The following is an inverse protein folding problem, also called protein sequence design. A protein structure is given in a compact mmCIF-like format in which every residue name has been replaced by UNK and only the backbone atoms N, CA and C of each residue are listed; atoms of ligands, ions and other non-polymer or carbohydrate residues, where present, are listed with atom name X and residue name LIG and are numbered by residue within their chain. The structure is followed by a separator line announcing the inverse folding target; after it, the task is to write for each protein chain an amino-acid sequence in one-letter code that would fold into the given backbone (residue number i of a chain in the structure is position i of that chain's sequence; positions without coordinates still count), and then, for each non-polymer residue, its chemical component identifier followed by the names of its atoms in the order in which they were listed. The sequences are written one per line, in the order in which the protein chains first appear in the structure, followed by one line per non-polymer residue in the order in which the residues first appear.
data_IF_179344622476
#
_entry.id   IF_179344622476
#
_cell.length_a   1.000
_cell.length_b   1.000
_cell.length_c   1.000
_cell.angle_alpha   90.00
_cell.angle_beta   90.00
_cell.angle_gamma   90.00
#
_symmetry.space_group_name_H-M   'P 1'
#
loop_
_entity.id
_entity.type
_entity.pdbx_description
1 polymer ?
#
# COMPACT_ATOMS: atom_id res chain seq x y z
N UNK A 1 14.56 -0.76 5.61
CA UNK A 1 14.26 -1.12 4.25
C UNK A 1 12.73 -0.96 4.01
N UNK A 2 12.40 -0.19 2.86
CA UNK A 2 11.08 0.92 3.03
C UNK A 2 10.21 -0.18 2.13
N UNK A 3 8.48 -0.06 2.09
CA UNK A 3 7.65 -0.91 1.51
C UNK A 3 6.54 0.08 0.46
N UNK A 4 6.21 -0.51 -0.07
CA UNK A 4 4.99 -0.32 -1.40
C UNK A 4 3.66 -1.00 -0.04
N UNK A 5 2.66 -0.48 0.01
CA UNK A 5 1.60 -1.07 0.27
C UNK A 5 0.47 -0.97 -0.93
N UNK A 6 -0.04 -2.07 -1.96
CA UNK A 6 -0.88 -2.14 -2.99
C UNK A 6 -1.77 -2.46 -2.19
N UNK A 7 -3.35 -3.11 -3.28
CA UNK A 7 -4.35 -3.43 -3.05
C UNK A 7 -4.57 -4.43 -4.20
N UNK A 8 -5.09 -5.24 -3.61
CA UNK A 8 -5.65 -6.77 -5.10
C UNK A 8 -7.16 -5.64 -5.85
N UNK A 9 -7.28 -4.28 -5.27
CA UNK A 9 -8.12 -3.20 -5.83
C UNK A 9 -8.53 -2.26 -4.88
N UNK A 10 -9.50 -1.49 -5.49
CA UNK A 10 -9.90 -0.20 -4.49
C UNK A 10 -11.01 -0.68 -3.47
N UNK A 11 -10.86 0.57 -2.28
CA UNK A 11 -11.75 -0.02 -0.79
C UNK A 11 -11.18 -1.62 0.14
N UNK A 12 -9.87 -1.91 -0.22
CA UNK A 12 -9.50 -3.19 0.48
C UNK A 12 -9.05 -2.83 1.42
N UNK A 13 -8.74 -1.95 1.97
CA UNK A 13 -8.29 -1.02 3.32
C UNK A 13 -6.52 -1.03 3.51
N UNK A 14 -5.84 -0.50 2.05
CA UNK A 14 -4.68 0.09 2.28
C UNK A 14 -4.46 1.07 3.03
N UNK A 15 -4.85 2.23 3.36
CA UNK A 15 -5.00 2.85 4.45
C UNK A 15 -5.21 2.63 5.58
N UNK A 16 -6.16 1.63 6.00
CA UNK A 16 -6.05 0.80 6.95
C UNK A 16 -4.71 0.01 7.68
N UNK A 17 -4.57 -0.84 6.68
CA UNK A 17 -3.25 -1.27 6.86
C UNK A 17 -1.48 -0.33 7.06
N UNK A 18 -1.56 0.40 5.90
CA UNK A 18 -0.78 1.63 6.36
C UNK A 18 -0.50 2.10 7.24
N UNK A 19 -1.54 2.68 7.81
CA UNK A 19 -1.85 3.49 8.82
C UNK A 19 -1.30 2.60 10.05
N UNK A 20 -2.12 1.34 10.27
CA UNK A 20 -2.04 0.69 10.94
C UNK A 20 -0.48 0.28 11.44
N UNK A 21 -0.02 -0.41 10.35
CA UNK A 21 1.78 -0.57 10.28
C UNK A 21 2.58 0.75 10.82
N UNK A 22 2.38 1.83 9.86
CA UNK A 22 2.81 3.13 10.87
C UNK A 22 2.87 3.29 12.22
N UNK A 23 1.64 2.72 12.93
CA UNK A 23 1.91 3.35 14.40
C UNK A 23 2.16 1.86 15.12
N UNK A 24 2.71 1.00 14.69
CA UNK A 24 2.94 -0.36 15.34
C UNK A 24 4.25 -0.24 15.27
N UNK A 25 5.21 0.03 14.01
CA UNK A 25 6.46 0.43 13.79
C UNK A 25 6.76 1.95 14.81
N UNK A 26 6.46 2.65 14.79
CA UNK A 26 6.44 4.02 15.52
C UNK A 26 6.37 3.41 17.11
N UNK A 27 5.63 2.52 17.73
CA UNK A 27 5.11 2.17 19.01
C UNK A 27 6.16 1.08 19.63
N UNK A 28 7.47 0.72 18.44
CA UNK A 28 8.32 0.23 18.37
C UNK A 28 9.75 0.63 18.93
N UNK A 29 9.40 2.01 18.59
CA UNK A 29 10.72 3.07 18.92
C UNK A 29 11.54 2.76 17.46
N UNK A 30 10.85 2.62 16.64
CA UNK A 30 11.49 2.19 15.14
C UNK A 30 10.89 3.89 14.37
N UNK A 31 11.62 4.75 13.74
CA UNK A 31 11.23 5.76 13.07
C UNK A 31 10.77 5.45 11.78
N UNK A 32 9.46 5.65 11.57
CA UNK A 32 9.07 5.59 10.34
C UNK A 32 7.49 6.57 10.02
N UNK A 33 7.60 7.01 8.83
CA UNK A 33 6.81 7.81 8.03
C UNK A 33 5.78 7.09 6.67
N UNK A 34 4.91 7.58 6.76
CA UNK A 34 3.47 7.31 5.46
C UNK A 34 4.20 8.11 4.55
N UNK A 35 3.97 7.67 3.14
CA UNK A 35 3.95 8.75 1.70
C UNK A 35 3.11 7.63 0.46
N UNK A 36 1.92 8.95 0.18
CA UNK A 36 0.96 8.69 -0.37
C UNK A 36 1.44 9.36 -1.85
N UNK A 37 2.26 8.70 -2.82
CA UNK A 37 2.93 9.58 -4.28
C UNK A 37 1.60 10.10 -4.93
N UNK A 38 0.63 9.27 -5.00
CA UNK A 38 -0.38 10.35 -5.94
C UNK A 38 -1.80 10.28 -5.10
N UNK A 39 -1.98 11.00 -5.08
CA UNK A 39 -3.99 11.02 -4.05
C UNK A 39 -4.33 11.47 -5.17
N UNK A 40 -5.79 10.96 -5.08
CA UNK A 40 -7.39 11.28 -6.51
C UNK A 40 -8.18 11.43 -5.40
N UNK A 41 -8.98 12.23 -5.98
CA UNK A 41 -10.29 12.60 -4.98
C UNK A 41 -10.09 13.06 -2.94
N UNK A 42 -10.76 12.80 -2.34
CA UNK A 42 -10.56 13.45 -0.88
C UNK A 42 -9.28 12.85 -0.15
N UNK A 43 -8.44 13.88 0.53
CA UNK A 43 -6.94 13.34 0.53
C UNK A 43 -7.33 12.63 1.79
N UNK A 44 -8.01 12.02 2.20
CA UNK A 44 -7.88 11.10 3.73
C UNK A 44 -7.48 10.05 3.92
N UNK A 45 -6.81 9.30 2.93
CA UNK A 45 -5.39 8.75 2.81
C UNK A 45 -4.34 9.33 3.19
N UNK A 46 -4.05 10.69 2.40
CA UNK A 46 -2.66 11.57 3.18
C UNK A 46 -3.08 11.94 4.47
N UNK A 47 -3.99 12.55 5.21
CA UNK A 47 -4.70 12.79 6.41
C UNK A 47 -4.52 11.47 7.90
N UNK A 48 -4.79 10.25 7.13
CA UNK A 48 -4.21 9.04 7.87
C UNK A 48 -3.00 8.65 8.15
N UNK A 49 -2.30 8.78 7.00
CA UNK A 49 -0.64 8.62 6.59
C UNK A 49 0.05 9.41 7.56
N UNK A 50 -0.37 10.96 7.54
CA UNK A 50 0.18 11.94 8.60
C UNK A 50 -0.09 11.52 10.02
N UNK A 51 -1.37 11.35 10.65
CA UNK A 51 -1.73 11.20 11.90
C UNK A 51 -0.97 10.40 11.90
N UNK A 52 -0.76 8.83 11.22
CA UNK A 52 -0.25 7.49 11.73
C UNK A 52 1.30 7.93 12.23
N UNK A 53 1.99 8.74 11.21
CA UNK A 53 3.11 9.49 11.18
C UNK A 53 3.66 10.75 12.11
N UNK A 54 2.48 11.41 13.39
CA UNK A 54 3.03 12.26 14.01
C UNK A 54 2.77 13.27 13.54
N UNK A 55 2.59 13.44 12.65
CA UNK A 55 2.76 14.97 11.26
C UNK A 55 3.99 15.22 11.15
N UNK A 56 4.77 14.12 11.15
CA UNK A 56 6.60 14.98 11.52
C UNK A 56 7.04 15.51 10.18
N UNK A 57 6.23 15.79 9.25
CA UNK A 57 6.91 15.89 7.49
C UNK A 57 5.92 16.63 6.95
N UNK A 58 6.33 17.58 5.96
CA UNK A 58 5.29 18.80 5.21
C UNK A 58 4.66 17.27 4.27
N UNK A 59 3.16 18.22 4.29
CA UNK A 59 2.02 17.59 3.34
C UNK A 59 3.06 17.16 1.62
N UNK A 60 3.45 18.39 1.27
CA UNK A 60 4.17 18.23 0.05
C UNK A 60 5.11 17.06 -0.08
N UNK A 61 5.72 16.42 0.77
CA UNK A 61 6.78 15.33 0.97
C UNK A 61 5.98 14.41 1.12
N UNK A 62 4.94 14.50 1.59
CA UNK A 62 4.07 12.76 2.24
C UNK A 62 3.60 12.96 1.05
N UNK A 63 2.35 13.77 -0.01
CA UNK A 63 2.01 13.87 -1.54
C UNK A 63 1.77 14.53 -2.16
N UNK A 64 3.12 14.23 -2.82
CA UNK A 64 3.35 15.34 -4.09
C UNK A 64 2.92 15.34 -5.02
N UNK A 65 1.95 14.69 -5.78
CA UNK A 65 1.01 14.82 -6.36
C UNK A 65 -0.75 14.60 -5.74
N UNK A 66 -1.63 15.51 -5.86
CA UNK A 66 -2.78 15.70 -5.31
C UNK A 66 -3.95 15.73 -7.10
N UNK A 67 -4.86 15.10 -6.47
CA UNK A 67 -5.69 15.69 -8.40
C UNK A 67 -7.35 15.44 -7.23
N UNK A 68 -7.87 16.35 -7.80
CA UNK A 68 -9.18 16.51 -7.65
C UNK A 68 -10.33 15.33 -7.53
N UNK A 69 -10.00 14.95 -8.74
CA UNK A 69 -10.92 13.88 -9.51
C UNK A 69 -10.66 12.84 -9.22
N UNK A 70 -11.62 12.04 -8.28
CA UNK A 70 -11.38 10.66 -7.85
C UNK A 70 -11.46 9.39 -8.79
N UNK A 71 -10.60 9.50 -9.77
CA UNK A 71 -10.38 8.05 -10.73
C UNK A 71 -8.92 7.74 -10.51
N UNK A 72 -8.44 7.15 -11.69
CA UNK A 72 -7.10 6.55 -11.55
C UNK A 72 -6.02 7.73 -11.96
N UNK A 73 -4.63 7.80 -11.26
CA UNK A 73 -3.72 8.62 -11.32
C UNK A 73 -3.83 9.55 -13.05
N UNK A 74 -3.81 8.31 -14.08
CA UNK A 74 -3.28 8.50 -15.42
C UNK A 74 -4.40 9.77 -15.37
N UNK A 75 -5.98 8.98 -15.16
CA UNK A 75 -7.00 9.27 -16.00
C UNK A 75 -7.23 10.81 -14.98
N UNK A 76 -7.07 11.09 -13.84
CA UNK A 76 -6.95 12.22 -13.16
C UNK A 76 -6.59 13.50 -13.73
N UNK A 77 -4.95 13.36 -14.25
CA UNK A 77 -4.24 13.74 -14.89
C UNK A 77 -4.43 14.18 -16.50
N UNK A 78 -5.41 13.29 -17.23
CA UNK A 78 -5.59 13.66 -18.07
C UNK A 78 -7.07 14.53 -18.10
N UNK A 79 -8.03 14.60 -17.23
CA UNK A 79 -9.25 15.16 -16.98
C UNK A 79 -8.92 16.57 -16.94
N UNK A 80 -7.93 16.71 -15.39
CA UNK A 80 -7.24 18.21 -14.75
C UNK A 80 -6.62 18.61 -16.31
N UNK A 81 -5.82 18.13 -16.95
CA UNK A 81 -4.83 18.28 -18.03
C UNK A 81 -3.58 18.98 -17.18
N UNK A 82 -2.82 18.19 -16.06
CA UNK A 82 -2.33 17.82 -15.61
C UNK A 82 -1.07 16.98 -15.75
N UNK A 83 0.44 17.09 -15.39
CA UNK A 83 1.13 16.30 -15.69
C UNK A 83 1.76 15.43 -14.44
N UNK A 84 2.34 13.97 -14.38
CA UNK A 84 2.22 13.67 -13.31
C UNK A 84 4.47 13.74 -13.59
N UNK A 85 4.86 14.18 -12.80
CA UNK A 85 6.43 14.35 -12.50
C UNK A 85 6.76 13.23 -11.67
N UNK A 86 7.07 12.39 -12.53
CA UNK A 86 7.76 11.04 -11.84
C UNK A 86 9.11 11.52 -10.91
N UNK A 87 10.08 12.20 -11.58
CA UNK A 87 11.11 12.61 -10.50
C UNK A 87 11.04 13.65 -9.25
N UNK A 88 9.84 13.75 -9.43
CA UNK A 88 9.33 14.54 -8.63
C UNK A 88 8.95 13.85 -7.03
N UNK A 89 8.41 12.78 -7.70
CA UNK A 89 7.67 11.45 -6.88
C UNK A 89 8.75 10.98 -6.39
N UNK A 90 10.28 10.62 -7.16
CA UNK A 90 11.11 10.18 -7.02
C UNK A 90 12.09 10.90 -5.37
N UNK A 91 12.19 12.11 -5.92
CA UNK A 91 12.70 13.32 -5.39
C UNK A 91 11.95 13.27 -3.45
N UNK A 92 11.14 13.37 -3.32
CA UNK A 92 9.75 13.48 -2.30
C UNK A 92 10.05 12.14 -1.56
N UNK A 93 10.58 10.70 -2.23
CA UNK A 93 10.69 9.55 -1.62
C UNK A 93 12.41 9.76 -0.66
N UNK A 94 13.26 9.82 -1.64
CA UNK A 94 14.95 10.25 -1.62
C UNK A 94 14.97 11.07 -0.24
N UNK A 95 14.08 11.93 -0.18
CA UNK A 95 13.79 12.57 1.17
C UNK A 95 13.67 12.67 2.45
N UNK A 96 12.49 11.82 2.17
CA UNK A 96 11.86 10.70 3.40
C UNK A 96 12.83 10.05 3.71
N UNK A 97 12.86 8.79 2.60
CA UNK A 97 14.06 7.92 2.92
C UNK A 97 15.96 8.14 4.08
N UNK A 98 15.98 9.65 3.12
CA UNK A 98 17.23 9.95 3.92
C UNK A 98 17.15 10.41 5.57
N UNK A 99 15.58 10.66 5.60
CA UNK A 99 15.81 10.99 7.50
C UNK A 99 15.09 10.20 8.02
N UNK A 100 14.12 9.28 7.56
CA UNK A 100 13.23 8.01 8.58
C UNK A 100 13.88 6.90 7.94
N UNK A 101 14.13 5.90 9.18
CA UNK A 101 14.29 4.28 9.22
C UNK A 101 13.72 3.44 8.50
N UNK A 102 12.36 4.10 8.08
CA UNK A 102 11.25 3.30 7.43
C UNK A 102 10.03 4.21 6.53
N UNK A 103 10.22 4.14 5.26
CA UNK A 103 8.98 4.70 4.46
C UNK A 103 8.14 3.79 4.23
N UNK A 104 6.75 4.12 4.71
CA UNK A 104 5.54 3.32 4.16
C UNK A 104 5.04 3.77 2.75
N UNK A 105 5.15 3.53 1.48
CA UNK A 105 4.59 4.12 0.56
C UNK A 105 2.97 3.33 0.21
N UNK A 106 2.23 4.28 -0.15
CA UNK A 106 0.87 3.81 -0.19
C UNK A 106 0.40 4.02 -1.82
N UNK A 107 0.11 3.04 -2.39
CA UNK A 107 -0.37 2.82 -3.72
C UNK A 107 -1.48 3.61 -3.86
N UNK A 108 -1.98 3.62 -4.96
CA UNK A 108 -3.92 4.35 -5.01
C UNK A 108 -4.65 2.60 -6.07
N UNK A 109 -5.31 1.97 -5.45
CA UNK A 109 -5.78 0.61 -6.21
C UNK A 109 -5.14 0.06 -6.23
N UNK A 110 -5.38 -0.85 -6.98
CA UNK A 110 -4.37 -1.57 -7.73
C UNK A 110 -2.84 -2.08 -7.60
N UNK A 111 -2.33 -2.80 -7.74
CA UNK A 111 -0.86 -2.71 -8.40
C UNK A 111 -0.63 -2.51 -10.03
N UNK A 112 -1.61 -2.94 -10.32
CA UNK A 112 -1.52 -2.34 -12.00
C UNK A 112 -2.12 -0.65 -12.27
N UNK A 113 -2.57 -0.18 -11.69
CA UNK A 113 -3.18 0.83 -11.86
C UNK A 113 -2.23 2.20 -12.41
N UNK A 114 -2.48 2.36 -13.73
CA UNK A 114 -1.80 3.61 -14.36
C UNK A 114 -1.19 4.91 -13.54
N UNK A 115 -0.24 5.06 -13.60
CA UNK A 115 0.31 6.70 -13.73
C UNK A 115 0.59 7.38 -14.82
N UNK A 116 1.14 6.60 -15.87
CA UNK A 116 1.56 7.00 -16.61
C UNK A 116 1.30 5.75 -17.58
N UNK A 117 0.96 6.33 -18.99
CA UNK A 117 0.68 5.35 -20.12
C UNK A 117 1.76 3.87 -19.81
N UNK A 118 2.80 3.94 -19.48
CA UNK A 118 3.92 2.95 -19.49
C UNK A 118 4.58 2.99 -17.93
N UNK A 119 4.21 3.27 -16.91
CA UNK A 119 4.35 3.43 -15.68
C UNK A 119 3.09 3.44 -14.56
N UNK A 120 3.15 2.48 -14.03
CA UNK A 120 2.44 1.85 -13.02
C UNK A 120 2.87 1.58 -11.26
N UNK A 121 2.33 1.35 -10.33
CA UNK A 121 2.91 1.05 -9.17
C UNK A 121 3.84 0.07 -8.88
N UNK A 122 4.01 -1.07 -10.37
CA UNK A 122 5.20 -1.70 -10.11
C UNK A 122 6.49 -1.15 -10.47
N UNK A 123 6.27 -0.23 -11.52
CA UNK A 123 7.44 0.49 -11.83
C UNK A 123 8.01 1.14 -11.08
N UNK A 124 7.10 1.93 -10.23
CA UNK A 124 7.56 2.75 -9.04
C UNK A 124 8.09 1.58 -7.66
N UNK A 125 7.72 0.45 -7.70
CA UNK A 125 8.22 0.25 -6.62
C UNK A 125 9.13 -0.55 -6.95
N UNK A 126 10.15 -0.51 -8.35
CA UNK A 126 10.88 -1.28 -8.91
C UNK A 126 12.52 0.18 -9.12
N UNK A 127 11.33 1.18 -9.16
CA UNK A 127 12.52 2.20 -9.21
C UNK A 127 12.94 3.25 -7.60
N UNK A 128 11.61 2.76 -6.61
CA UNK A 128 12.25 2.83 -5.53
C UNK A 128 12.98 2.24 -4.48
N UNK A 129 13.08 0.84 -5.11
CA UNK A 129 13.60 -0.95 -4.76
C UNK A 129 12.97 -0.99 -3.59
N UNK A 130 11.36 -0.74 -3.47
CA UNK A 130 10.45 -1.35 -2.39
C UNK A 130 10.27 -3.00 -2.34
N UNK A 131 10.11 -3.41 -0.72
CA UNK A 131 9.14 -4.67 -0.63
C UNK A 131 7.60 -4.50 -0.85
N UNK A 132 7.18 -5.26 -1.43
CA UNK A 132 5.47 -5.49 -1.69
C UNK A 132 5.19 -5.47 -1.01
N UNK A 133 3.92 -5.25 0.02
CA UNK A 133 3.43 -5.78 1.09
C UNK A 133 1.47 -5.24 -0.10
N UNK A 134 0.88 -6.34 -0.32
CA UNK A 134 -0.09 -6.53 -1.13
C UNK A 134 -1.98 -7.37 0.00
N UNK A 135 -2.20 -5.84 -0.05
CA UNK A 135 -3.80 -5.68 0.74
C UNK A 135 -4.59 -6.49 0.30
N UNK A 136 -6.04 -7.59 -0.06
CA UNK A 136 -7.05 -8.10 -0.38
C UNK A 136 -7.76 -7.96 0.79
N UNK A 137 -9.15 -7.78 0.39
CA UNK A 137 -10.44 -7.93 1.36
C UNK A 137 -10.89 -9.01 1.13
N UNK A 138 -10.75 -9.89 2.33
CA UNK A 138 -10.77 -10.96 3.04
C UNK A 138 -12.28 -11.39 2.38
N UNK A 139 -12.76 -11.75 1.21
CA UNK A 139 -13.84 -12.30 0.61
C UNK A 139 -13.93 -13.19 -0.78
N UNK A 140 -15.10 -13.33 -1.13
CA UNK A 140 -15.22 -14.28 -2.33
C UNK A 140 -14.66 -13.71 -3.33
N UNK A 141 -13.40 -14.04 -4.12
CA UNK A 141 -12.64 -13.60 -5.26
C UNK A 141 -11.29 -13.19 -4.72
N UNK A 142 -11.28 -13.19 -3.59
CA UNK A 142 -9.87 -13.06 -2.85
C UNK A 142 -8.79 -13.50 -3.44
N UNK A 143 -8.99 -15.16 -3.42
CA UNK A 143 -7.93 -15.84 -3.95
C UNK A 143 -7.41 -15.41 -5.51
N UNK A 144 -8.54 -15.77 -6.46
CA UNK A 144 -8.01 -14.87 -8.11
C UNK A 144 -7.03 -13.89 -7.63
N UNK A 145 -8.08 -12.67 -7.16
CA UNK A 145 -7.23 -11.38 -7.03
C UNK A 145 -5.70 -11.68 -6.54
N UNK A 146 -5.77 -11.74 -5.74
CA UNK A 146 -4.46 -11.97 -4.77
C UNK A 146 -3.31 -12.82 -5.62
N UNK A 147 -3.77 -13.66 -5.96
CA UNK A 147 -2.64 -14.77 -7.01
C UNK A 147 -1.84 -13.78 -8.38
N UNK A 148 -3.03 -13.02 -9.04
CA UNK A 148 -3.17 -12.52 -10.36
C UNK A 148 -2.15 -11.22 -9.61
N UNK A 149 -2.05 -10.86 -8.80
CA UNK A 149 -1.55 -9.53 -7.92
C UNK A 149 -0.35 -10.25 -7.73
N UNK A 150 0.02 -11.37 -6.99
CA UNK A 150 1.65 -11.82 -6.67
C UNK A 150 1.96 -12.57 -7.94
N UNK A 151 1.45 -12.99 -8.87
CA UNK A 151 2.07 -13.30 -10.44
C UNK A 151 2.57 -12.29 -10.94
N UNK A 152 1.58 -11.12 -10.79
CA UNK A 152 2.05 -9.59 -11.29
C UNK A 152 3.94 -8.81 -11.03
N UNK A 153 3.63 -9.18 -9.34
CA UNK A 153 5.43 -8.96 -9.13
C UNK A 153 6.38 -10.01 -9.59
N UNK A 154 5.71 -11.37 -9.34
CA UNK A 154 6.63 -12.31 -9.82
C UNK A 154 7.53 -12.05 -11.02
N UNK A 155 6.54 -11.68 -11.95
CA UNK A 155 6.85 -11.77 -13.14
C UNK A 155 7.58 -10.24 -13.24
N UNK A 156 7.45 -9.24 -12.57
CA UNK A 156 8.13 -8.32 -12.48
C UNK A 156 9.54 -8.29 -11.45
N UNK A 157 10.18 -9.90 -11.35
CA UNK A 157 11.08 -9.67 -10.35
C UNK A 157 10.84 -8.64 -9.00
N UNK A 158 9.62 -8.22 -8.45
CA UNK A 158 9.67 -7.65 -7.44
C UNK A 158 9.28 -8.45 -6.44
N UNK A 159 9.75 -8.38 -5.26
CA UNK A 159 9.59 -9.19 -4.00
C UNK A 159 7.94 -9.00 -3.16
N UNK A 160 6.91 -10.18 -2.97
CA UNK A 160 5.95 -9.82 -2.18
C UNK A 160 6.12 -10.21 -1.40
N UNK A 161 6.50 -9.26 -0.07
CA UNK A 161 7.31 -9.46 1.28
C UNK A 161 5.80 -9.73 2.59
N UNK A 162 4.53 -9.50 1.56
CA UNK A 162 3.55 -10.14 2.62
C UNK A 162 2.26 -10.07 2.00
N UNK A 163 1.68 -10.80 2.36
CA UNK A 163 0.01 -10.49 1.67
C UNK A 163 -1.17 -10.46 3.15
N UNK A 164 -1.96 -9.41 2.85
CA UNK A 164 -2.86 -9.24 4.38
C UNK A 164 -3.68 -8.74 3.32
N UNK A 165 -4.46 -9.92 4.05
CA UNK A 165 -6.37 -10.48 4.13
C UNK A 165 -6.48 -9.87 5.46
N UNK A 166 -7.57 -8.87 4.26
CA UNK A 166 -8.40 -7.65 5.61
C UNK A 166 -9.32 -8.00 5.48
N UNK A 167 -10.60 -8.13 6.95
CA UNK A 167 -11.75 -8.53 6.86
C UNK A 167 -12.14 -7.17 6.72
N UNK A 168 -12.99 -6.82 5.93
CA UNK A 168 -13.44 -5.29 5.67
C UNK A 168 -14.60 -5.10 6.55
N UNK A 169 -15.59 -6.58 7.10
CA UNK A 169 -17.04 -6.68 7.35
C UNK A 169 -16.87 -6.94 8.80
N UNK A 170 -17.68 -6.91 9.68
CA UNK A 170 -17.61 -7.93 11.48
C UNK A 170 -18.36 -9.24 11.06
N UNK A 171 -18.79 -9.69 10.37
CA UNK A 171 -19.55 -10.75 9.45
C UNK A 171 -18.75 -11.58 8.58
N UNK A 172 -17.68 -12.43 8.91
CA UNK A 172 -17.01 -13.41 7.95
C UNK A 172 -17.92 -14.54 7.34
N UNK A 173 -18.00 -14.28 5.87
CA UNK A 173 -18.18 -15.49 5.23
C UNK A 173 -17.71 -16.50 5.01
N UNK A 174 -18.17 -17.41 4.81
CA UNK A 174 -17.37 -18.88 4.05
C UNK A 174 -15.82 -18.76 3.52
N UNK A 175 -15.87 -18.37 2.42
CA UNK A 175 -14.75 -17.57 1.70
C UNK A 175 -13.97 -17.08 2.72
N UNK A 176 -13.87 -16.52 3.23
CA UNK A 176 -13.31 -15.55 4.56
C UNK A 176 -12.75 -16.43 5.43
N UNK A 177 -13.17 -17.54 6.04
CA UNK A 177 -12.87 -18.08 6.55
C UNK A 177 -11.91 -19.05 6.19
N UNK A 178 -11.81 -19.65 4.60
CA UNK A 178 -10.98 -20.99 3.85
C UNK A 178 -9.68 -20.21 3.44
N UNK A 179 -10.19 -18.33 2.70
CA UNK A 179 -9.20 -17.79 2.27
C UNK A 179 -7.37 -17.83 2.16
N UNK A 180 -7.43 -18.14 4.02
CA UNK A 180 -6.15 -17.45 4.54
C UNK A 180 -5.13 -18.82 4.50
N UNK A 181 -5.88 -20.04 4.86
CA UNK A 181 -4.99 -21.81 4.55
C UNK A 181 -4.54 -21.96 3.39
N UNK A 182 -6.00 -21.52 2.30
CA UNK A 182 -5.53 -21.83 0.72
C UNK A 182 -4.55 -21.03 0.47
N UNK A 183 -4.64 -19.83 0.36
CA UNK A 183 -3.51 -18.91 -0.19
C UNK A 183 -2.67 -19.12 0.71
N UNK A 184 -1.83 -19.61 2.07
CA UNK A 184 -0.74 -20.29 2.41
C UNK A 184 -0.01 -21.41 2.05
N UNK A 185 -1.23 -22.18 0.90
CA UNK A 185 -0.91 -23.41 0.10
C UNK A 185 -0.58 -22.45 -0.78
N UNK A 186 -0.72 -21.45 -1.90
CA UNK A 186 -0.63 -21.45 -3.02
C UNK A 186 0.62 -20.43 -3.23
N UNK A 187 0.80 -19.95 -2.70
CA UNK A 187 1.59 -18.44 -2.35
C UNK A 187 3.15 -19.25 -1.85
N UNK A 188 4.46 -18.83 -2.32
CA UNK A 188 5.53 -18.72 -1.55
C UNK A 188 5.86 -17.28 -0.53
N UNK A 189 5.08 -16.48 -0.82
CA UNK A 189 4.86 -15.60 -0.07
C UNK A 189 4.43 -15.48 1.67
N UNK A 190 4.78 -15.03 2.30
CA UNK A 190 3.57 -14.93 3.98
C UNK A 190 2.48 -14.64 3.51
N UNK A 191 1.57 -14.94 4.11
CA UNK A 191 0.12 -14.94 4.23
C UNK A 191 -0.23 -14.66 5.88
N UNK A 192 -1.07 -12.94 6.38
CA UNK A 192 -1.61 -13.12 7.45
C UNK A 192 -3.34 -13.06 6.98
N UNK A 193 -3.70 -12.56 8.14
CA UNK A 193 -5.13 -12.10 8.31
C UNK A 193 -5.60 -11.46 9.05
N UNK A 194 -6.19 -10.19 8.95
CA UNK A 194 -6.53 -9.26 10.25
C UNK A 194 -7.84 -9.15 10.14
N UNK A 195 -8.24 -8.96 11.68
CA UNK A 195 -9.74 -9.21 12.01
C UNK A 195 -10.45 -7.84 11.50
N UNK A 196 -11.69 -7.47 11.56
CA UNK A 196 -12.38 -6.19 11.51
C UNK A 196 -12.28 -5.20 12.28
N UNK A 197 -11.86 -3.96 12.02
CA UNK A 197 -11.17 -3.21 13.00
C UNK A 197 -10.07 -3.56 13.38
N UNK A 198 -9.27 -4.60 13.23
CA UNK A 198 -8.19 -4.30 14.05
C UNK A 198 -6.85 -3.24 14.09
N UNK A 199 -6.78 -3.41 15.84
CA UNK A 199 -5.98 -2.52 16.17
C UNK A 199 -4.46 -2.63 16.31
N UNK A 200 -4.41 -4.19 16.56
CA UNK A 200 -2.87 -4.69 17.16
C UNK A 200 -1.96 -5.34 15.06
N UNK A 201 -1.26 -4.31 15.21
CA UNK A 201 -0.39 -4.68 14.00
C UNK A 201 1.09 -5.41 13.98
N UNK A 202 1.31 -5.65 15.63
CA UNK A 202 2.55 -6.43 15.89
C UNK A 202 2.56 -7.48 14.76
N UNK A 203 2.10 -8.29 14.46
CA UNK A 203 2.01 -9.66 14.03
C UNK A 203 2.81 -8.94 12.46
N UNK A 204 1.97 -7.85 11.82
CA UNK A 204 2.67 -7.17 10.32
C UNK A 204 3.99 -7.19 10.31
N UNK A 205 4.19 -6.21 11.58
CA UNK A 205 5.63 -5.37 11.36
C UNK A 205 6.82 -6.96 11.73
N UNK A 206 6.02 -7.97 12.43
CA UNK A 206 7.27 -8.70 13.32
C UNK A 206 7.25 -9.69 11.70
N UNK A 207 6.63 -10.38 10.84
CA UNK A 207 6.79 -10.46 9.57
C UNK A 207 7.25 -10.05 8.58
N UNK A 208 7.51 -8.89 8.77
CA UNK A 208 8.48 -7.86 8.20
C UNK A 208 9.60 -7.39 8.25
N UNK A 209 10.06 -8.32 9.81
CA UNK A 209 11.12 -7.94 10.19
C UNK A 209 11.79 -6.69 11.04
N UNK A 210 10.72 -5.85 11.47
CA UNK A 210 10.36 -4.51 11.62
C UNK A 210 10.66 -4.25 13.21
#
# INVERSE_FOLDING_TARGET
MNYLVTGTDTGVGKTFVSSGLIRSIRASNIDCVGMKPVCTGEPADVEALQLASDRVEADHLVNPIWFHTPLAPYTAAIIENRWIDIAALRASFARLAAKHAVVIVEGAGGLLVPILPDYDFRDLARDLELGVIVVAANRLGALNHTRLTVEALRKASLPCSLVVLNNIEASGNLAAQTNLSVLETLLDAPVIELAYQESDFSNVRERLQL
#
